data_IF_999388314475
#
_entry.id   IF_999388314475
#
_cell.length_a   1.000
_cell.length_b   1.000
_cell.length_c   1.000
_cell.angle_alpha   90.00
_cell.angle_beta   90.00
_cell.angle_gamma   90.00
#
_symmetry.space_group_name_H-M   'P 1'
#
loop_
_entity.id
_entity.type
_entity.pdbx_description
1 polymer ?
#
# COMPACT_ATOMS: atom_id res chain seq x y z
N UNK A 1 -1.52 -23.07 -19.00
CA UNK A 1 -1.87 -23.41 -17.47
C UNK A 1 -1.94 -22.17 -16.70
N UNK A 2 -2.50 -21.15 -16.96
CA UNK A 2 -2.13 -19.85 -15.88
C UNK A 2 -3.12 -19.91 -14.82
N UNK A 3 -3.19 -20.64 -13.74
CA UNK A 3 -3.42 -20.59 -12.77
C UNK A 3 -4.16 -19.56 -12.01
N UNK A 4 -5.33 -19.40 -11.91
CA UNK A 4 -6.41 -18.25 -11.77
C UNK A 4 -6.24 -18.29 -10.06
N UNK A 5 -5.34 -17.06 -9.43
CA UNK A 5 -4.60 -17.83 -7.99
C UNK A 5 -6.36 -17.24 -7.15
N UNK A 6 -6.96 -18.00 -6.68
CA UNK A 6 -8.24 -17.66 -5.62
C UNK A 6 -8.17 -16.61 -4.67
N UNK A 7 -9.02 -15.84 -5.08
CA UNK A 7 -9.03 -14.47 -4.30
C UNK A 7 -9.55 -14.62 -2.83
N UNK A 8 -7.97 -14.80 -2.16
CA UNK A 8 -8.44 -15.19 -0.44
C UNK A 8 -8.53 -13.21 -0.03
N UNK A 9 -9.57 -13.17 0.89
CA UNK A 9 -9.81 -11.93 1.50
C UNK A 9 -8.51 -11.07 1.87
N UNK A 10 -7.52 -11.81 2.41
CA UNK A 10 -6.41 -11.05 3.33
C UNK A 10 -5.19 -12.05 2.01
N UNK A 11 -4.05 -10.94 1.53
CA UNK A 11 -3.10 -11.90 0.84
C UNK A 11 -1.88 -11.01 1.50
N UNK A 12 -0.78 -11.74 2.16
CA UNK A 12 -0.05 -11.23 3.39
C UNK A 12 0.91 -11.04 2.46
N UNK A 13 1.37 -11.89 1.08
CA UNK A 13 2.61 -11.63 0.09
C UNK A 13 2.84 -10.54 -0.12
N UNK A 14 1.69 -9.24 0.04
CA UNK A 14 2.09 -8.01 -0.58
C UNK A 14 3.64 -7.33 -0.23
N UNK A 15 3.84 -7.00 -0.42
CA UNK A 15 5.39 -5.39 -0.39
C UNK A 15 4.37 -4.29 -0.45
N UNK A 16 3.92 -3.96 0.89
CA UNK A 16 3.76 -2.37 1.01
C UNK A 16 4.56 -1.18 1.84
N UNK A 17 4.77 -0.70 0.56
CA UNK A 17 5.51 0.79 0.82
C UNK A 17 4.97 2.09 0.96
N UNK A 18 5.55 3.03 1.68
CA UNK A 18 4.99 4.76 1.41
C UNK A 18 5.49 5.29 0.45
N UNK A 19 4.88 5.67 -0.39
CA UNK A 19 5.78 6.69 -1.64
C UNK A 19 6.28 7.87 -1.25
N UNK A 20 7.61 8.35 -1.37
CA UNK A 20 8.59 9.44 -1.42
C UNK A 20 8.10 10.48 -2.26
N UNK A 21 8.66 11.60 -1.74
CA UNK A 21 8.63 12.76 -2.70
C UNK A 21 6.97 13.74 -2.87
N UNK A 22 7.02 14.52 -3.63
CA UNK A 22 5.49 15.81 -3.83
C UNK A 22 5.19 15.29 -4.26
N UNK A 23 5.12 14.13 -5.22
CA UNK A 23 3.82 13.13 -6.06
C UNK A 23 3.08 12.82 -5.50
N UNK A 24 1.50 13.19 -5.79
CA UNK A 24 0.12 13.23 -4.85
C UNK A 24 -0.44 11.90 -6.23
N UNK A 25 -0.68 10.74 -5.45
CA UNK A 25 -1.05 9.92 -6.16
C UNK A 25 -2.33 9.82 -5.62
N UNK A 26 -3.39 10.78 -4.30
CA UNK A 26 -4.49 11.12 -4.09
C UNK A 26 -5.16 12.29 -4.31
N UNK A 27 -6.68 12.93 -5.26
CA UNK A 27 -6.59 14.06 -5.27
C UNK A 27 -6.28 15.14 -4.40
N UNK A 28 -5.65 14.94 -3.01
CA UNK A 28 -5.19 16.11 -2.11
C UNK A 28 -4.34 15.84 -1.01
N UNK A 29 -3.98 16.74 -0.48
CA UNK A 29 -2.52 16.34 0.64
C UNK A 29 -3.23 15.53 1.16
N UNK A 30 -4.70 16.26 2.11
CA UNK A 30 -5.09 15.27 3.22
C UNK A 30 -5.57 13.67 3.40
N UNK A 31 -6.07 13.65 2.30
CA UNK A 31 -5.86 12.51 1.53
C UNK A 31 -4.65 11.21 1.44
N UNK A 32 -4.05 11.97 0.71
CA UNK A 32 -2.40 11.57 0.51
C UNK A 32 -1.91 11.74 1.78
N UNK A 33 -1.77 12.01 2.93
CA UNK A 33 -1.37 12.52 4.06
C UNK A 33 -1.92 10.97 4.67
N UNK A 34 -2.97 10.36 4.82
CA UNK A 34 -3.36 9.52 5.60
C UNK A 34 -3.38 8.07 4.96
N UNK A 35 -3.17 7.93 3.65
CA UNK A 35 -2.88 6.92 2.91
C UNK A 35 -1.34 6.61 2.70
N UNK A 36 -0.31 7.54 3.30
CA UNK A 36 1.33 7.08 2.84
C UNK A 36 1.33 6.72 4.40
N UNK A 37 0.40 7.26 5.29
CA UNK A 37 0.57 6.82 7.04
C UNK A 37 -0.10 5.39 7.19
N UNK A 38 -1.01 4.93 6.59
CA UNK A 38 -1.60 3.22 6.35
C UNK A 38 -0.56 2.34 6.07
N UNK A 39 0.00 2.99 4.61
CA UNK A 39 1.48 2.07 4.45
C UNK A 39 2.34 2.20 4.73
N UNK A 40 2.80 3.46 5.35
CA UNK A 40 3.60 3.15 6.17
C UNK A 40 3.64 2.33 7.68
N UNK A 41 2.75 2.59 8.24
CA UNK A 41 2.25 1.46 9.23
C UNK A 41 2.52 -0.42 8.79
N UNK A 42 2.75 -0.66 7.23
CA UNK A 42 2.48 -2.01 7.21
C UNK A 42 3.87 -2.47 6.18
N UNK A 43 4.87 -0.84 6.27
CA UNK A 43 6.26 -1.38 5.99
C UNK A 43 6.46 -2.19 6.29
N UNK A 44 6.98 -3.24 5.51
CA UNK A 44 8.09 -4.56 6.34
C UNK A 44 9.16 -3.90 7.25
N UNK A 45 9.53 -3.15 7.30
CA UNK A 45 11.05 -2.36 7.61
C UNK A 45 10.47 -1.44 8.71
N UNK A 46 9.24 -1.17 9.06
CA UNK A 46 8.84 0.00 9.88
C UNK A 46 7.57 -1.43 11.43
N UNK A 47 7.21 -2.66 10.27
CA UNK A 47 6.09 -3.20 11.61
C UNK A 47 6.87 -4.83 11.60
#
# INVERSE_FOLDING_TARGET
>A
MTSNAQGTRRDTSRDIRAPRGTELHCKNWLIEAAWRMVQHNLDPDVA
#
